data_IF_448729259481
#
_entry.id   IF_448729259481
#
_cell.length_a   1.000
_cell.length_b   1.000
_cell.length_c   1.000
_cell.angle_alpha   90.00
_cell.angle_beta   90.00
_cell.angle_gamma   90.00
#
_symmetry.space_group_name_H-M   'P 1'
#
loop_
_entity.id
_entity.type
_entity.pdbx_description
1 polymer ?
#
# COMPACT_ATOMS: atom_id res chain seq x y z
N UNK A 1 1.18 -18.98 2.59
CA UNK A 1 0.03 -18.90 1.51
C UNK A 1 0.68 -17.44 0.12
N UNK A 2 2.11 -16.67 0.57
CA UNK A 2 2.07 -15.71 -0.88
C UNK A 2 3.34 -16.32 -1.63
N UNK A 3 4.09 -17.24 -1.18
CA UNK A 3 4.90 -18.14 -1.89
C UNK A 3 3.80 -19.25 -3.24
N UNK A 4 2.95 -19.10 -2.51
CA UNK A 4 2.29 -20.59 -3.14
C UNK A 4 1.75 -19.59 -4.25
N UNK A 5 0.92 -18.98 -4.22
CA UNK A 5 0.36 -17.62 -5.15
C UNK A 5 1.22 -17.30 -6.61
N UNK A 6 2.53 -16.97 -5.77
CA UNK A 6 3.25 -16.80 -6.92
C UNK A 6 3.70 -17.51 -7.68
N UNK A 7 4.47 -18.76 -7.38
CA UNK A 7 5.15 -19.91 -7.70
C UNK A 7 3.71 -20.74 -8.50
N UNK A 8 2.91 -20.93 -7.94
CA UNK A 8 1.82 -21.90 -8.69
C UNK A 8 0.66 -21.21 -9.55
N UNK A 9 0.48 -19.94 -9.03
CA UNK A 9 -0.93 -19.19 -10.05
C UNK A 9 -0.07 -17.70 -10.72
N UNK A 10 0.96 -17.55 -9.90
CA UNK A 10 1.34 -16.95 -10.70
C UNK A 10 0.65 -15.20 -10.86
N UNK A 11 0.32 -15.30 -9.53
CA UNK A 11 -0.48 -13.89 -9.35
C UNK A 11 0.21 -12.74 -9.43
N UNK A 12 -0.28 -11.61 -10.26
CA UNK A 12 0.07 -10.13 -10.19
C UNK A 12 0.28 -9.32 -8.74
N UNK A 13 -0.80 -9.78 -8.09
CA UNK A 13 -0.59 -8.51 -6.60
C UNK A 13 -1.23 -9.56 -5.85
N UNK A 14 -0.02 -9.46 -4.28
CA UNK A 14 -1.05 -9.87 -3.39
C UNK A 14 -2.08 -9.19 -2.54
N UNK A 15 -3.28 -9.76 -2.12
CA UNK A 15 -3.48 -8.79 -1.41
C UNK A 15 -3.36 -9.24 0.28
N UNK A 16 -3.71 -8.04 0.56
CA UNK A 16 -2.83 -7.34 2.48
C UNK A 16 -1.24 -8.20 2.40
N UNK A 17 -0.77 -9.10 2.46
CA UNK A 17 0.65 -9.04 2.62
C UNK A 17 1.08 -8.97 3.69
N UNK A 18 0.98 -8.40 4.63
CA UNK A 18 1.46 -7.87 5.61
C UNK A 18 2.46 -8.41 6.71
N UNK A 19 2.03 -9.99 6.82
CA UNK A 19 3.02 -10.66 6.95
C UNK A 19 4.47 -11.59 6.15
N UNK A 20 4.05 -10.76 5.20
CA UNK A 20 5.46 -11.18 4.42
C UNK A 20 6.94 -10.82 4.83
N UNK A 21 7.07 -9.82 5.76
CA UNK A 21 7.82 -9.46 6.89
C UNK A 21 8.26 -10.36 7.60
N UNK A 22 8.18 -11.97 8.06
CA UNK A 22 8.29 -12.80 8.32
C UNK A 22 9.44 -13.77 8.21
N UNK A 23 9.38 -13.77 6.54
CA UNK A 23 10.66 -13.91 5.72
C UNK A 23 11.37 -12.86 4.70
N UNK A 24 12.14 -12.75 5.43
CA UNK A 24 13.17 -11.60 4.74
C UNK A 24 13.99 -12.21 3.50
N UNK A 25 13.86 -13.01 2.57
CA UNK A 25 14.43 -13.28 1.25
C UNK A 25 12.94 -13.25 0.31
N UNK A 26 11.46 -13.36 0.99
CA UNK A 26 10.07 -13.18 0.42
C UNK A 26 9.98 -11.53 0.60
N UNK A 27 10.30 -10.87 1.39
CA UNK A 27 10.61 -9.38 1.78
C UNK A 27 11.55 -8.82 0.19
N UNK A 28 12.82 -9.54 0.20
CA UNK A 28 13.78 -9.24 -1.42
C UNK A 28 13.08 -9.20 -2.66
N UNK A 29 12.28 -10.65 -2.34
CA UNK A 29 11.68 -10.65 -3.85
C UNK A 29 10.59 -10.20 -4.05
N UNK A 30 9.49 -9.74 -3.46
CA UNK A 30 9.06 -8.74 -3.78
C UNK A 30 8.92 -7.30 -3.91
N UNK A 31 9.90 -6.76 -2.71
CA UNK A 31 10.25 -5.49 -3.29
C UNK A 31 10.82 -5.63 -4.92
N UNK A 32 11.73 -6.72 -5.14
CA UNK A 32 12.55 -6.83 -6.77
C UNK A 32 11.91 -6.93 -7.66
N UNK A 33 10.78 -7.76 -7.65
CA UNK A 33 9.62 -7.54 -8.42
C UNK A 33 8.52 -6.65 -8.80
N UNK A 34 8.77 -5.93 -7.52
CA UNK A 34 7.90 -4.91 -7.97
C UNK A 34 5.95 -5.42 -7.18
N UNK A 35 5.77 -7.06 -6.62
CA UNK A 35 4.60 -7.41 -6.66
C UNK A 35 3.45 -6.70 -5.85
N UNK A 36 2.49 -5.84 -5.87
CA UNK A 36 2.12 -4.82 -5.38
C UNK A 36 1.31 -5.97 -4.15
N UNK A 37 1.42 -5.38 -2.63
CA UNK A 37 0.34 -5.74 -1.30
C UNK A 37 -0.68 -4.86 -1.20
N UNK A 38 -1.65 -5.33 -1.41
CA UNK A 38 -2.86 -4.30 -1.11
C UNK A 38 -3.16 -4.40 0.64
N UNK A 39 -2.24 -3.70 1.65
CA UNK A 39 -3.01 -3.23 2.78
C UNK A 39 -3.78 -2.43 3.19
N UNK A 40 -4.60 -3.16 4.09
CA UNK A 40 -6.13 -2.49 4.51
C UNK A 40 -5.98 -1.95 5.98
N UNK A 41 -5.42 -1.13 6.42
CA UNK A 41 -4.93 -0.43 7.70
C UNK A 41 -6.22 -0.96 8.78
N UNK A 42 -7.24 0.12 8.54
CA UNK A 42 -8.65 -0.64 9.27
C UNK A 42 -9.00 -1.90 9.75
N UNK A 43 -8.62 -2.15 8.34
CA UNK A 43 -9.27 -3.97 8.78
C UNK A 43 -8.24 -5.06 9.60
N UNK A 44 -6.91 -4.57 9.22
CA UNK A 44 -6.00 -5.08 9.93
C UNK A 44 -6.00 -5.08 11.74
N UNK A 45 -6.33 -3.72 11.84
CA UNK A 45 -6.76 -3.45 13.43
C UNK A 45 -8.37 -4.15 14.06
N UNK A 46 -8.93 -4.34 12.84
CA UNK A 46 -10.50 -4.81 13.35
C UNK A 46 -10.55 -6.48 13.42
N UNK A 47 -9.61 -7.09 12.76
CA UNK A 47 -9.41 -8.12 12.64
C UNK A 47 -8.19 -8.44 13.71
N UNK A 48 -7.76 -7.87 14.46
CA UNK A 48 -6.50 -8.17 15.74
C UNK A 48 -5.19 -8.91 14.99
N UNK A 49 -5.11 -8.49 13.48
CA UNK A 49 -3.58 -8.78 13.26
C UNK A 49 -2.54 -7.82 13.57
N UNK A 50 -2.92 -6.25 14.19
CA UNK A 50 -2.27 -5.53 14.48
C UNK A 50 -2.92 -5.26 15.74
N UNK A 51 -2.82 -5.32 16.99
CA UNK A 51 -3.40 -4.80 17.87
C UNK A 51 -3.86 -2.86 17.95
N UNK A 52 -2.95 -2.12 17.80
CA UNK A 52 -2.90 -0.51 17.27
C UNK A 52 -2.66 -0.55 16.07
N UNK A 53 -3.04 0.86 15.46
CA UNK A 53 -2.58 1.06 14.24
C UNK A 53 -0.81 1.55 14.25
N UNK A 54 -0.53 2.54 15.52
CA UNK A 54 0.87 2.42 15.62
C UNK A 54 1.64 1.02 15.74
N UNK A 55 1.29 -0.22 15.75
CA UNK A 55 2.23 -1.44 15.63
C UNK A 55 1.89 -1.86 14.64
N UNK A 56 1.09 -0.81 13.45
CA UNK A 56 1.30 -1.65 12.01
C UNK A 56 2.61 -1.05 11.21
N UNK A 57 2.95 -2.19 10.63
CA UNK A 57 4.02 -2.36 9.86
C UNK A 57 3.93 -1.71 8.29
N UNK A 58 3.31 -0.88 7.94
CA UNK A 58 3.08 -0.52 6.85
C UNK A 58 3.84 0.37 6.26
N UNK A 59 4.68 1.64 7.50
CA UNK A 59 5.74 2.05 7.21
C UNK A 59 6.92 1.87 6.96
N UNK A 60 7.42 0.86 7.51
CA UNK A 60 8.40 -0.18 7.08
C UNK A 60 8.34 -1.46 6.04
N UNK A 61 7.28 -1.94 5.89
CA UNK A 61 6.61 -1.75 4.50
C UNK A 61 7.20 -1.61 3.23
N UNK A 62 7.16 0.09 3.28
CA UNK A 62 7.14 1.21 2.09
C UNK A 62 8.97 1.38 2.11
N UNK A 63 9.85 1.45 3.36
CA UNK A 63 10.94 1.45 3.32
C UNK A 63 12.15 0.29 2.99
N UNK A 64 11.56 -1.06 3.14
CA UNK A 64 11.76 -2.10 2.62
C UNK A 64 11.95 -2.29 1.09
N UNK A 65 11.47 -0.68 0.18
CA UNK A 65 11.14 -0.51 -1.14
C UNK A 65 9.84 -1.96 -1.42
N UNK A 66 9.21 -2.32 -0.76
CA UNK A 66 7.66 -3.24 -1.06
C UNK A 66 6.79 -2.20 -1.96
N UNK A 67 6.28 -2.57 -2.90
CA UNK A 67 4.71 -1.60 -3.78
C UNK A 67 3.81 -2.17 -2.43
N UNK A 68 3.50 -0.82 -1.66
CA UNK A 68 2.36 -1.07 -0.43
C UNK A 68 1.48 -0.22 -1.50
N UNK A 69 -0.08 -0.45 -1.24
CA UNK A 69 -1.18 0.22 -1.63
C UNK A 69 -1.91 0.28 -0.26
N UNK A 70 -2.83 1.56 -0.20
CA UNK A 70 -3.81 1.27 0.98
C UNK A 70 -4.94 1.09 0.52
N UNK A 71 -6.14 0.51 1.01
CA UNK A 71 -7.46 -0.40 0.70
C UNK A 71 -8.64 -0.06 1.55
N UNK A 72 -9.63 0.13 1.54
CA UNK A 72 -10.43 -0.15 2.78
C UNK A 72 -11.19 -1.54 2.77
N UNK A 73 -10.56 -2.66 2.16
CA UNK A 73 -11.35 -3.94 2.22
C UNK A 73 -12.98 -3.80 2.28
N UNK A 74 -13.74 -4.51 3.51
CA UNK A 74 -15.42 -4.05 3.85
C UNK A 74 -15.24 -2.79 4.30
N UNK A 75 -15.11 -1.43 4.04
CA UNK A 75 -15.67 -0.14 4.61
C UNK A 75 -16.46 -0.29 5.91
N UNK A 76 -17.54 -0.78 5.28
CA UNK A 76 -18.98 -0.80 6.26
C UNK A 76 -18.59 -1.44 7.32
N UNK A 77 -17.97 -2.42 7.61
CA UNK A 77 -17.64 -3.23 8.61
C UNK A 77 -16.32 -2.61 9.43
N UNK A 78 -15.39 -1.81 8.77
CA UNK A 78 -14.17 -1.72 9.70
C UNK A 78 -13.78 -0.27 9.84
N UNK A 79 -15.19 0.43 9.45
CA UNK A 79 -15.64 1.71 10.27
C UNK A 79 -14.29 2.91 9.55
N UNK A 80 -14.25 2.86 7.98
CA UNK A 80 -13.65 3.82 7.44
C UNK A 80 -13.26 3.45 5.78
N UNK A 81 -13.90 4.51 5.01
CA UNK A 81 -13.54 4.52 3.59
C UNK A 81 -11.89 4.59 3.39
N UNK A 82 -11.58 4.66 2.10
CA UNK A 82 -10.48 4.98 1.37
C UNK A 82 -10.04 6.27 2.62
N UNK A 83 -10.17 7.06 2.72
CA UNK A 83 -9.47 8.84 3.32
C UNK A 83 -9.65 8.23 4.68
N UNK A 84 -10.17 7.77 5.70
CA UNK A 84 -10.52 7.35 6.76
C UNK A 84 -9.05 6.46 7.02
N UNK A 85 -8.79 5.69 6.41
CA UNK A 85 -7.34 4.16 6.10
C UNK A 85 -6.14 5.28 5.92
N UNK A 86 -6.29 6.41 5.42
CA UNK A 86 -5.43 6.99 4.86
C UNK A 86 -5.03 8.12 5.97
N UNK A 87 -6.10 8.60 6.21
CA UNK A 87 -6.07 9.66 7.61
C UNK A 87 -5.35 8.72 8.81
N UNK A 88 -5.80 7.75 9.41
CA UNK A 88 -5.90 6.69 10.67
C UNK A 88 -4.11 6.65 10.77
N UNK A 89 -3.73 5.96 9.26
CA UNK A 89 -2.13 5.53 9.18
C UNK A 89 -1.21 6.94 9.34
N UNK A 90 -1.80 7.76 8.98
CA UNK A 90 -0.91 9.07 9.06
C UNK A 90 -0.82 9.55 10.47
N UNK A 91 -1.62 9.55 10.87
CA UNK A 91 -1.89 10.14 12.26
C UNK A 91 -1.05 9.33 13.70
N UNK A 92 -0.63 8.17 13.01
CA UNK A 92 0.11 7.00 14.09
C UNK A 92 1.52 6.38 13.08
N UNK A 93 1.76 6.26 12.27
CA UNK A 93 3.08 6.30 11.53
C UNK A 93 3.79 6.96 10.93
N UNK A 94 3.98 8.08 11.48
CA UNK A 94 4.87 9.19 10.80
C UNK A 94 5.24 9.22 9.51
N UNK A 95 3.87 8.90 8.84
CA UNK A 95 4.15 9.42 7.04
C UNK A 95 4.20 10.63 6.75
N UNK A 96 4.71 10.55 5.59
CA UNK A 96 4.76 12.35 5.38
C UNK A 96 4.10 12.09 3.74
N UNK A 97 4.56 13.55 3.09
CA UNK A 97 4.00 13.91 1.69
C UNK A 97 4.88 12.77 0.57
N UNK A 98 6.07 12.71 0.83
CA UNK A 98 6.27 11.44 -0.05
C UNK A 98 6.01 9.92 0.46
N UNK A 99 5.56 9.60 1.43
CA UNK A 99 4.84 8.09 1.34
C UNK A 99 3.37 8.57 0.72
N UNK A 100 2.87 9.79 0.90
CA UNK A 100 1.66 9.98 0.48
C UNK A 100 1.74 9.84 -1.26
N UNK A 101 2.69 9.89 -1.78
CA UNK A 101 3.10 10.10 -3.22
C UNK A 101 2.83 8.93 -3.55
N UNK A 102 3.81 7.92 -2.64
CA UNK A 102 4.19 6.64 -3.06
C UNK A 102 3.48 5.64 -2.89
N UNK A 103 2.12 5.75 -1.72
CA UNK A 103 1.20 4.96 -1.79
C UNK A 103 0.28 5.51 -3.32
N UNK A 104 -0.18 6.63 -3.53
CA UNK A 104 -1.25 6.80 -4.18
C UNK A 104 -0.65 6.64 -6.07
N UNK A 105 0.80 6.51 -5.79
CA UNK A 105 1.82 6.05 -7.41
C UNK A 105 1.32 4.70 -7.51
N UNK A 106 2.06 3.53 -6.05
CA UNK A 106 1.57 2.21 -6.30
C UNK A 106 0.34 2.01 -6.80
N UNK A 107 -0.66 2.81 -6.10
CA UNK A 107 -2.15 2.08 -6.60
C UNK A 107 -2.45 2.41 -8.00
N UNK A 108 -1.96 3.20 -8.79
CA UNK A 108 -2.19 3.73 -10.11
C UNK A 108 -1.53 2.36 -11.01
N UNK A 109 0.38 1.95 -10.42
CA UNK A 109 0.55 1.20 -11.17
C UNK A 109 0.27 -0.37 -10.70
N UNK A 110 -0.54 -0.79 -9.66
CA UNK A 110 -0.80 -1.65 -9.55
C UNK A 110 -1.92 -2.19 -9.51
N UNK A 111 -2.41 -1.02 -10.38
CA UNK A 111 -3.81 -1.35 -11.18
C UNK A 111 -4.08 -2.32 -12.52
N UNK A 112 -5.43 -2.87 -12.57
CA UNK A 112 -5.21 -3.94 -14.12
C UNK A 112 -5.61 -2.46 -15.36
N UNK A 113 -5.26 -1.87 -15.64
CA UNK A 113 -5.69 -0.27 -16.62
C UNK A 113 -4.66 -0.80 -17.35
N UNK A 114 -4.82 -0.39 -18.23
CA UNK A 114 -3.28 -0.32 -19.66
C UNK A 114 -2.33 1.14 -19.08
N UNK A 115 -1.45 0.90 -19.57
CA UNK A 115 -0.16 1.20 -19.51
C UNK A 115 -0.43 2.75 -19.65
N UNK A 116 -1.60 3.21 -20.64
CA UNK A 116 -1.39 4.53 -21.16
C UNK A 116 -2.66 5.52 -20.08
N UNK A 117 -3.66 4.87 -19.55
CA UNK A 117 -4.06 4.96 -18.34
C UNK A 117 -3.18 5.50 -17.58
N UNK A 118 -2.70 4.12 -17.01
CA UNK A 118 -1.88 4.89 -15.86
C UNK A 118 -0.73 5.96 -15.78
N UNK A 119 -0.07 5.93 -17.03
CA UNK A 119 1.08 7.19 -17.48
C UNK A 119 0.28 8.36 -16.93
N UNK A 120 -1.27 8.50 -18.03
CA UNK A 120 -2.02 9.78 -17.72
C UNK A 120 -2.80 9.65 -16.32
N UNK A 121 -2.60 8.75 -15.61
CA UNK A 121 -3.12 9.44 -13.63
C UNK A 121 -1.74 9.82 -12.82
N UNK A 122 -0.82 8.94 -13.30
CA UNK A 122 0.86 9.23 -12.92
C UNK A 122 0.91 10.44 -13.50
N UNK A 123 0.96 11.26 -14.08
CA UNK A 123 1.08 12.61 -14.52
C UNK A 123 0.35 13.16 -13.95
N UNK A 124 -1.30 13.60 -13.53
CA UNK A 124 -2.13 14.31 -12.93
C UNK A 124 -1.54 14.44 -10.94
N UNK A 125 -0.67 12.93 -10.96
CA UNK A 125 -0.23 12.92 -9.42
C UNK A 125 0.64 13.87 -9.47
N UNK A 126 1.53 13.17 -10.44
CA UNK A 126 2.60 14.58 -10.43
C UNK A 126 2.47 15.61 -10.29
N UNK A 127 1.72 16.43 -11.23
CA UNK A 127 1.16 17.87 -10.86
C UNK A 127 0.24 18.05 -9.91
N UNK A 128 -0.18 17.17 -9.44
CA UNK A 128 -1.13 17.63 -8.13
C UNK A 128 -0.19 18.17 -6.81
N UNK A 129 0.98 16.64 -6.25
CA UNK A 129 2.32 16.85 -6.05
C UNK A 129 3.38 18.55 -5.99
N UNK A 130 3.67 18.25 -7.14
CA UNK A 130 4.43 19.97 -7.54
C UNK A 130 3.66 20.91 -6.93
N UNK A 131 2.06 20.94 -7.59
CA UNK A 131 1.42 22.30 -7.05
C UNK A 131 1.52 22.35 -5.39
N UNK A 132 0.98 21.11 -4.69
CA UNK A 132 1.01 21.44 -3.03
C UNK A 132 2.30 21.23 -2.48
N UNK A 133 3.46 21.25 -3.51
CA UNK A 133 4.68 21.25 -2.77
C UNK A 133 5.68 22.87 -2.67
N UNK A 134 4.64 23.44 -3.93
CA UNK A 134 5.29 24.79 -4.23
C UNK A 134 4.52 25.99 -3.41
N UNK A 135 3.51 25.39 -2.47
CA UNK A 135 2.36 26.38 -1.38
C UNK A 135 3.10 26.05 -0.23
N UNK A 136 3.68 25.52 0.36
CA UNK A 136 3.88 25.29 1.73
C UNK A 136 5.97 25.68 2.03
#
# INVERSE_FOLDING_TARGET
>A
YIINALDVLHVERIDHGVRCVEDPELVKRLARQGTALTVCPLSNIKLCVFQTMKEHNLKALLQHGLKVTINSDDPAYFGGYMNQNFLATFADLDLNANDAYTLARNSFEASFVSDTVKAGWIAQLDQTFARFASQG
#
